data_IF_495623238461
#
_entry.id   IF_495623238461
#
_cell.length_a   1.000
_cell.length_b   1.000
_cell.length_c   1.000
_cell.angle_alpha   90.00
_cell.angle_beta   90.00
_cell.angle_gamma   90.00
#
_symmetry.space_group_name_H-M   'P 1'
#
loop_
_entity.id
_entity.type
_entity.pdbx_description
1 polymer ?
#
# COMPACT_ATOMS: atom_id res chain seq x y z
N UNK A 1 12.20 -10.70 4.63
CA UNK A 1 11.84 -9.59 3.91
C UNK A 1 12.12 -8.33 3.44
N UNK A 2 12.77 -8.32 2.78
CA UNK A 2 12.09 -6.17 2.75
C UNK A 2 11.03 -5.57 3.13
N UNK A 3 11.21 -4.66 3.62
CA UNK A 3 9.69 -3.77 4.06
C UNK A 3 10.03 -2.01 3.42
N UNK A 4 8.65 -2.25 2.79
CA UNK A 4 8.35 -0.92 2.01
C UNK A 4 7.13 -0.37 1.79
N UNK A 5 7.73 1.19 2.29
CA UNK A 5 6.69 2.14 2.33
C UNK A 5 6.27 2.40 0.89
N UNK A 6 4.69 2.31 0.63
CA UNK A 6 3.90 2.77 -0.30
C UNK A 6 3.26 3.99 -0.42
N UNK A 7 3.38 5.34 -1.09
CA UNK A 7 2.68 6.25 -1.17
C UNK A 7 1.68 6.05 -2.42
N UNK A 8 0.58 6.84 -1.31
CA UNK A 8 -0.77 7.22 -2.63
C UNK A 8 -0.93 8.21 -2.30
N UNK A 9 -1.43 9.34 -3.65
CA UNK A 9 -1.94 10.78 -3.47
C UNK A 9 -3.04 10.46 -4.47
N UNK A 10 -4.19 10.42 -4.23
CA UNK A 10 -5.83 9.84 -4.53
C UNK A 10 -5.97 11.47 -5.66
N UNK A 11 -5.58 12.46 -5.17
CA UNK A 11 -5.73 13.85 -5.60
C UNK A 11 -7.10 14.39 -5.61
N UNK A 12 -7.99 13.83 -4.37
CA UNK A 12 -9.06 13.91 -4.06
C UNK A 12 -9.43 13.73 -2.32
N UNK A 13 -10.53 14.42 -1.27
CA UNK A 13 -10.46 13.59 -0.26
C UNK A 13 -11.38 12.21 -0.35
N UNK A 14 -10.83 11.41 0.48
CA UNK A 14 -11.45 9.81 0.33
C UNK A 14 -12.77 10.15 1.45
N UNK A 15 -13.34 8.94 0.84
CA UNK A 15 -14.30 8.46 2.61
C UNK A 15 -13.24 7.43 3.03
N UNK A 16 -13.84 6.97 4.60
CA UNK A 16 -13.28 5.77 4.91
C UNK A 16 -13.96 4.59 4.82
N UNK A 17 -14.96 4.66 4.23
CA UNK A 17 -15.76 3.54 3.04
C UNK A 17 -14.47 2.84 1.88
N UNK A 18 -13.79 3.91 1.25
CA UNK A 18 -13.07 3.81 0.49
C UNK A 18 -11.51 3.17 0.68
N UNK A 19 -11.13 3.45 1.87
CA UNK A 19 -10.06 3.39 2.21
C UNK A 19 -9.80 1.77 2.91
N UNK A 20 -11.26 1.59 3.39
CA UNK A 20 -11.36 0.36 3.96
C UNK A 20 -11.24 -0.74 2.81
N UNK A 21 -12.25 -0.29 1.81
CA UNK A 21 -12.20 -1.25 0.48
C UNK A 21 -10.61 -1.31 -0.23
N UNK A 22 -10.01 -0.22 -0.43
CA UNK A 22 -8.65 -0.14 -1.17
C UNK A 22 -7.86 -0.90 -0.11
N UNK A 23 -7.58 -1.07 0.96
CA UNK A 23 -6.75 -2.02 2.00
C UNK A 23 -7.51 -3.38 2.11
N UNK A 24 -8.52 -3.85 1.63
CA UNK A 24 -8.93 -4.88 1.88
C UNK A 24 -8.40 -5.83 0.40
N UNK A 25 -8.77 -5.31 -0.59
CA UNK A 25 -8.24 -5.31 -1.51
C UNK A 25 -6.32 -5.41 -1.97
N UNK A 26 -5.84 -5.04 -1.40
CA UNK A 26 -4.83 -5.35 -1.13
C UNK A 26 -4.07 -6.01 -0.82
N UNK A 27 -5.01 -6.16 0.71
CA UNK A 27 -4.05 -7.63 1.24
C UNK A 27 -4.44 -8.66 0.68
N UNK A 28 -5.48 -8.50 0.08
CA UNK A 28 -5.63 -9.93 -0.91
C UNK A 28 -4.93 -9.89 -1.83
N UNK A 29 -4.31 -9.10 -2.58
CA UNK A 29 -3.67 -9.05 -3.62
C UNK A 29 -1.99 -9.50 -3.18
N UNK A 30 -1.67 -8.98 -2.09
CA UNK A 30 -0.09 -9.29 -1.58
C UNK A 30 -0.38 -10.51 -1.20
N UNK A 31 -1.39 -11.32 -0.66
CA UNK A 31 -1.46 -12.91 -0.14
C UNK A 31 -1.02 -13.45 -1.21
N UNK A 32 -1.98 -13.24 -2.91
CA UNK A 32 -2.14 -13.58 -4.23
C UNK A 32 -0.48 -13.92 -4.78
N UNK A 33 0.60 -12.86 -4.07
CA UNK A 33 2.31 -12.70 -4.69
C UNK A 33 3.06 -12.90 -3.55
N UNK A 34 2.91 -13.12 -2.78
CA UNK A 34 3.52 -13.64 -1.77
C UNK A 34 4.01 -12.45 -0.73
N UNK A 35 3.42 -11.72 -0.51
CA UNK A 35 3.95 -10.52 0.07
C UNK A 35 2.78 -10.31 1.67
N UNK A 36 3.20 -9.59 2.16
CA UNK A 36 2.13 -8.86 3.45
C UNK A 36 2.28 -7.86 3.60
N UNK A 37 0.89 -7.35 3.69
CA UNK A 37 0.35 -6.07 4.00
C UNK A 37 -0.16 -5.69 5.87
N UNK A 38 1.38 -5.34 5.91
CA UNK A 38 1.26 -4.97 8.05
C UNK A 38 0.31 -3.95 7.94
N UNK A 39 0.05 -2.62 7.53
CA UNK A 39 -0.67 -1.39 7.79
C UNK A 39 -0.69 -0.15 7.21
N UNK A 40 -1.61 0.32 7.21
CA UNK A 40 -1.78 1.33 6.29
C UNK A 40 -2.23 2.50 7.72
N UNK A 41 -1.47 4.10 7.11
CA UNK A 41 -1.74 5.00 7.84
C UNK A 41 -2.50 6.11 6.43
N UNK A 42 -3.23 6.95 6.80
CA UNK A 42 -4.68 7.66 5.83
C UNK A 42 -4.74 8.67 6.49
N UNK A 43 -4.93 10.14 5.53
CA UNK A 43 -5.60 11.21 5.61
C UNK A 43 -6.70 11.49 4.78
N UNK A 44 -7.60 11.52 5.07
CA UNK A 44 -8.99 11.17 4.11
C UNK A 44 -9.14 12.34 4.00
N UNK A 45 -9.24 13.67 4.25
CA UNK A 45 -8.89 15.20 3.56
C UNK A 45 -8.05 15.41 2.88
N UNK A 46 -6.68 15.14 2.76
CA UNK A 46 -5.69 14.96 2.07
C UNK A 46 -5.67 14.42 0.37
N UNK A 47 -6.71 13.40 0.86
CA UNK A 47 -7.04 12.14 0.28
C UNK A 47 -5.38 11.24 0.18
N UNK A 48 -4.84 10.93 1.00
CA UNK A 48 -3.57 10.00 1.05
C UNK A 48 -3.50 9.14 2.34
N UNK A 49 -2.56 7.71 1.59
CA UNK A 49 -2.16 6.86 2.06
C UNK A 49 -0.87 6.56 2.45
N UNK A 50 -0.62 5.98 3.44
CA UNK A 50 0.94 5.58 3.32
C UNK A 50 0.50 4.04 3.72
N UNK A 51 1.07 2.77 3.03
CA UNK A 51 0.73 1.52 3.27
C UNK A 51 2.42 0.87 3.36
N UNK A 52 2.56 -0.04 4.58
CA UNK A 52 3.59 -0.76 4.71
C UNK A 52 3.21 -2.20 4.41
N UNK A 53 4.42 -2.33 3.53
CA UNK A 53 4.26 -4.00 3.01
C UNK A 53 5.55 -4.93 3.31
N UNK A 54 5.55 -5.87 3.86
CA UNK A 54 6.63 -6.86 3.62
C UNK A 54 6.31 -7.59 2.42
N UNK A 55 7.66 -7.75 1.66
CA UNK A 55 7.70 -8.39 0.49
C UNK A 55 8.80 -9.09 -0.31
N UNK A 56 9.45 -10.10 -0.86
CA UNK A 56 10.56 -10.06 -1.60
C UNK A 56 11.65 -9.30 -2.26
N UNK A 57 10.82 -8.46 -3.28
CA UNK A 57 11.17 -6.82 -3.86
C UNK A 57 10.13 -6.16 -3.82
N UNK A 58 10.50 -4.95 -4.57
CA UNK A 58 9.93 -3.92 -4.83
C UNK A 58 8.90 -4.12 -5.99
N UNK A 59 8.88 -4.79 -7.05
CA UNK A 59 8.46 -5.36 -7.90
C UNK A 59 6.93 -5.96 -7.72
N UNK A 60 7.18 -7.00 -6.91
CA UNK A 60 6.20 -7.91 -6.25
C UNK A 60 4.83 -6.73 -5.23
N UNK A 61 5.37 -5.28 -4.59
CA UNK A 61 4.12 -4.74 -4.06
C UNK A 61 4.51 -4.12 -5.17
N UNK A 62 4.61 -3.17 -6.29
CA UNK A 62 4.62 -2.59 -7.34
C UNK A 62 2.81 -3.71 -7.80
N UNK A 63 3.42 -4.72 -8.74
CA UNK A 63 2.47 -5.89 -8.76
C UNK A 63 1.44 -6.05 -8.06
N UNK A 64 1.39 -6.08 -6.84
CA UNK A 64 0.11 -6.32 -6.15
C UNK A 64 -0.94 -4.95 -6.24
N UNK A 65 -0.14 -3.79 -5.64
CA UNK A 65 -0.80 -2.88 -6.19
C UNK A 65 -1.58 -2.33 -7.45
N UNK A 66 -0.85 -2.93 -8.32
CA UNK A 66 -1.51 -2.85 -10.11
C UNK A 66 -2.31 -3.21 -10.25
N UNK A 67 -2.43 -4.92 -9.87
CA UNK A 67 -3.33 -5.84 -10.05
C UNK A 67 -4.92 -4.74 -9.23
N UNK A 68 -5.13 -4.11 -8.20
CA UNK A 68 -6.25 -3.88 -7.83
C UNK A 68 -6.75 -2.37 -8.08
N UNK A 69 -5.61 -1.68 -9.35
CA UNK A 69 -5.68 -0.55 -9.57
C UNK A 69 -5.41 0.65 -8.63
N UNK A 70 -4.39 0.31 -7.94
CA UNK A 70 -3.97 1.29 -6.98
C UNK A 70 -3.20 1.61 -7.05
N UNK A 71 -2.38 2.66 -7.74
CA UNK A 71 -1.09 3.03 -8.17
C UNK A 71 -0.30 3.93 -7.31
N UNK A 72 1.50 3.58 -6.55
CA UNK A 72 1.94 4.46 -6.17
C UNK A 72 2.39 5.66 -6.49
N UNK A 73 2.31 6.52 -5.87
CA UNK A 73 2.84 8.14 -6.26
C UNK A 73 4.69 7.58 -5.95
N UNK A 74 5.52 6.71 -4.72
CA UNK A 74 6.64 6.67 -4.54
C UNK A 74 6.40 5.10 -3.69
N UNK A 75 7.26 4.26 -3.87
CA UNK A 75 7.16 3.46 -3.18
C UNK A 75 8.90 3.57 -2.61
N UNK A 76 9.16 2.97 -1.80
CA UNK A 76 10.46 3.27 -0.84
C UNK A 76 10.94 2.03 0.14
N UNK A 77 12.01 1.50 -0.38
CA UNK A 77 12.36 0.16 1.02
C UNK A 77 12.71 1.01 2.32
N UNK A 78 12.53 0.72 3.27
CA UNK A 78 12.32 1.14 4.49
C UNK A 78 13.48 -0.17 5.47
N UNK A 79 13.51 0.65 6.64
CA UNK A 79 14.14 -0.32 7.84
C UNK A 79 13.46 0.41 9.12
N UNK A 80 13.31 -0.41 9.96
CA UNK A 80 12.68 -0.18 11.71
C UNK A 80 13.57 -0.04 12.36
N UNK A 81 13.80 1.02 13.04
CA UNK A 81 14.84 1.56 13.94
C UNK A 81 14.60 0.45 15.22
N UNK A 82 15.71 -0.29 15.58
CA UNK A 82 15.27 -0.67 16.99
C UNK A 82 15.55 -0.19 18.35
#
# INVERSE_FOLDING_TARGET
MPVFLGIHDFGKPLTEAEIKDNWSRYQQSCKKHGAQAWKVYYNLEAGRSWCVTEAPSADVVNIAHNDENLPTKELIEVEKLK
#
